data_IF_157649079553
#
_entry.id   IF_157649079553
#
_cell.length_a   1.000
_cell.length_b   1.000
_cell.length_c   1.000
_cell.angle_alpha   90.00
_cell.angle_beta   90.00
_cell.angle_gamma   90.00
#
_symmetry.space_group_name_H-M   'P 1'
#
loop_
_entity.id
_entity.type
_entity.pdbx_description
1 polymer ?
#
# COMPACT_ATOMS: atom_id res chain seq x y z
N UNK A 1 -7.26 31.85 -33.80
CA UNK A 1 -6.77 32.69 -33.51
C UNK A 1 -5.39 32.75 -33.23
N UNK A 2 -4.11 32.79 -32.97
CA UNK A 2 -3.34 32.94 -32.14
C UNK A 2 -2.56 33.63 -30.94
N UNK A 3 -2.80 33.13 -29.71
CA UNK A 3 -2.39 34.40 -28.64
C UNK A 3 -0.76 34.12 -28.46
N UNK A 4 -0.19 34.95 -27.39
CA UNK A 4 1.06 34.81 -26.89
C UNK A 4 0.31 35.12 -25.20
N UNK A 5 0.21 34.26 -23.94
CA UNK A 5 -0.45 34.52 -23.27
C UNK A 5 0.33 34.55 -22.06
N UNK A 6 0.63 35.17 -20.36
CA UNK A 6 0.97 34.36 -19.47
C UNK A 6 0.19 33.39 -18.75
N UNK A 7 1.14 32.51 -18.29
CA UNK A 7 0.68 31.25 -17.43
C UNK A 7 -0.19 31.90 -16.00
N UNK A 8 -1.39 31.24 -15.81
CA UNK A 8 -2.18 31.91 -14.90
C UNK A 8 -3.15 33.03 -15.71
N UNK A 9 -2.98 33.28 -17.05
CA UNK A 9 -4.23 34.11 -16.75
C UNK A 9 -5.27 33.69 -17.09
N UNK A 10 -6.65 34.04 -17.00
CA UNK A 10 -7.55 33.84 -17.09
C UNK A 10 -8.22 33.08 -18.60
N UNK A 11 -8.62 32.00 -18.57
CA UNK A 11 -9.27 31.50 -20.10
C UNK A 11 -10.34 32.51 -20.61
N UNK A 12 -11.27 32.62 -19.98
CA UNK A 12 -12.28 34.13 -20.44
C UNK A 12 -11.97 34.90 -21.25
N UNK A 13 -10.45 35.69 -20.32
CA UNK A 13 -10.11 36.74 -20.72
C UNK A 13 -9.53 36.59 -22.35
N UNK A 14 -9.18 35.00 -22.26
CA UNK A 14 -8.39 35.08 -23.83
C UNK A 14 -9.52 34.71 -24.82
N UNK A 15 -10.36 34.47 -24.46
CA UNK A 15 -12.08 34.16 -25.10
C UNK A 15 -12.93 35.58 -25.81
N UNK A 16 -12.52 36.08 -24.20
CA UNK A 16 -12.98 37.80 -25.23
C UNK A 16 -11.95 37.99 -26.01
N UNK A 17 -10.76 38.04 -25.54
CA UNK A 17 -9.76 38.65 -26.75
C UNK A 17 -10.23 37.87 -28.03
N UNK A 18 -10.24 36.75 -28.57
CA UNK A 18 -10.73 36.51 -29.92
C UNK A 18 -12.03 36.58 -30.02
N UNK A 19 -12.53 38.01 -29.77
CA UNK A 19 -13.82 37.98 -30.42
C UNK A 19 -15.52 37.31 -29.68
N UNK A 20 -15.07 37.04 -28.24
CA UNK A 20 -16.01 36.05 -27.33
C UNK A 20 -16.75 35.02 -27.48
N UNK A 21 -17.82 34.86 -27.26
CA UNK A 21 -18.69 33.47 -27.93
C UNK A 21 -19.59 33.87 -28.61
N UNK A 22 -19.66 32.80 -29.51
CA UNK A 22 -21.08 33.10 -30.16
C UNK A 22 -22.45 32.22 -29.43
N UNK A 23 -23.74 32.98 -30.14
CA UNK A 23 -24.55 32.43 -29.36
C UNK A 23 -24.61 31.21 -29.22
N UNK A 24 -24.43 30.54 -30.10
CA UNK A 24 -24.45 28.79 -30.10
C UNK A 24 -23.44 28.46 -29.75
N UNK A 25 -22.49 29.00 -29.11
CA UNK A 25 -21.39 28.68 -28.05
C UNK A 25 -21.96 27.28 -26.47
N UNK A 26 -21.52 26.28 -27.12
CA UNK A 26 -22.41 25.67 -25.68
C UNK A 26 -20.67 24.51 -24.90
N UNK A 27 -20.21 24.03 -25.67
CA UNK A 27 -18.73 23.24 -25.65
C UNK A 27 -17.80 24.17 -25.37
N UNK A 28 -16.90 24.15 -24.09
CA UNK A 28 -15.51 24.78 -24.25
C UNK A 28 -14.16 23.47 -23.96
N UNK A 29 -13.37 23.59 -24.63
CA UNK A 29 -13.05 22.79 -24.48
C UNK A 29 -11.29 23.18 -24.87
N UNK A 30 -10.63 22.60 -23.37
CA UNK A 30 -9.31 22.97 -23.10
C UNK A 30 -8.45 21.89 -24.44
N UNK A 31 -7.38 22.41 -25.13
CA UNK A 31 -7.20 21.40 -26.01
C UNK A 31 -7.79 21.17 -27.67
N UNK A 32 -7.89 20.37 -28.37
CA UNK A 32 -8.32 20.14 -29.82
C UNK A 32 -9.21 19.56 -29.64
N UNK A 33 -10.07 19.42 -30.78
CA UNK A 33 -11.45 18.71 -31.11
C UNK A 33 -11.54 16.99 -30.37
N UNK A 34 -9.70 16.66 -31.11
CA UNK A 34 -10.40 15.00 -30.76
C UNK A 34 -9.50 14.56 -29.38
N UNK A 35 -8.38 15.70 -28.76
CA UNK A 35 -7.87 15.24 -27.42
C UNK A 35 -8.19 16.18 -26.01
N UNK A 36 -8.78 17.18 -26.49
CA UNK A 36 -8.94 18.62 -25.79
C UNK A 36 -10.47 17.32 -24.70
N UNK A 37 -9.78 18.45 -23.47
CA UNK A 37 -10.76 18.06 -21.98
C UNK A 37 -12.18 19.25 -22.02
N UNK A 38 -13.45 18.99 -21.99
CA UNK A 38 -14.36 19.78 -21.88
C UNK A 38 -14.02 20.17 -20.83
N UNK A 39 -14.61 21.60 -20.21
CA UNK A 39 -14.83 22.48 -19.24
C UNK A 39 -15.85 22.99 -19.15
N UNK A 40 -15.77 22.87 -17.74
CA UNK A 40 -17.32 23.26 -16.77
C UNK A 40 -17.48 24.77 -17.12
N UNK A 41 -16.16 25.24 -16.87
CA UNK A 41 -16.31 26.97 -16.73
C UNK A 41 -15.15 27.56 -17.46
N UNK A 42 -14.99 28.94 -17.92
CA UNK A 42 -13.95 29.50 -18.73
C UNK A 42 -13.30 30.29 -17.53
N UNK A 43 -13.61 30.22 -16.13
CA UNK A 43 -12.90 31.00 -15.10
C UNK A 43 -11.63 30.01 -14.68
N UNK A 44 -10.83 29.38 -15.28
CA UNK A 44 -10.04 28.36 -15.48
C UNK A 44 -8.63 29.10 -15.86
N UNK A 45 -7.27 28.87 -15.03
CA UNK A 45 -6.06 29.73 -15.62
C UNK A 45 -5.90 28.90 -16.91
N UNK A 46 -5.22 29.59 -18.09
CA UNK A 46 -4.20 28.88 -18.89
C UNK A 46 -2.66 28.36 -18.26
N UNK A 47 -2.49 27.22 -18.00
CA UNK A 47 -1.34 26.36 -17.83
C UNK A 47 -0.71 26.47 -18.73
N UNK A 48 0.54 25.53 -18.27
CA UNK A 48 1.25 25.10 -19.44
C UNK A 48 1.18 24.13 -20.38
N UNK A 49 -0.06 23.39 -19.55
CA UNK A 49 -0.63 22.14 -20.78
C UNK A 49 -1.47 22.71 -21.72
N UNK A 50 -2.00 24.28 -21.60
CA UNK A 50 -3.19 24.86 -22.20
C UNK A 50 -2.77 24.91 -24.11
N UNK A 51 -2.84 24.41 -24.56
CA UNK A 51 -2.22 24.60 -25.93
C UNK A 51 -3.08 25.50 -27.00
N UNK A 52 -4.82 24.75 -27.28
CA UNK A 52 -5.59 25.32 -27.40
C UNK A 52 -6.66 25.47 -26.63
N UNK A 53 -7.78 26.90 -26.92
CA UNK A 53 -9.16 26.41 -26.44
C UNK A 53 -9.74 26.91 -27.59
N UNK A 54 -11.12 25.45 -27.24
CA UNK A 54 -12.03 24.85 -28.50
C UNK A 54 -13.55 25.54 -28.10
N UNK A 55 -14.17 26.88 -28.63
CA UNK A 55 -15.61 26.85 -28.17
C UNK A 55 -16.01 26.52 -29.92
N UNK A 56 -17.55 25.38 -29.61
CA UNK A 56 -18.07 24.97 -30.32
C UNK A 56 -19.51 24.84 -29.75
N UNK A 57 -20.17 24.77 -31.53
CA UNK A 57 -21.76 23.97 -30.83
C UNK A 57 -22.25 23.13 -30.25
N UNK A 58 -22.68 22.38 -29.35
CA UNK A 58 -22.62 21.01 -28.61
C UNK A 58 -22.75 19.95 -30.07
N UNK A 59 -22.08 18.93 -29.91
CA UNK A 59 -22.39 18.12 -31.13
C UNK A 59 -23.95 17.27 -30.24
N UNK A 60 -24.43 16.96 -31.71
CA UNK A 60 -25.87 16.52 -31.17
C UNK A 60 -25.60 15.11 -30.12
N UNK A 61 -26.06 15.11 -28.98
CA UNK A 61 -25.98 13.82 -28.09
C UNK A 61 -26.74 12.64 -29.03
N UNK A 62 -26.04 12.27 -29.90
CA UNK A 62 -26.69 10.80 -30.32
C UNK A 62 -26.48 9.76 -29.12
N UNK A 63 -27.34 8.56 -28.95
CA UNK A 63 -27.53 7.59 -27.81
C UNK A 63 -26.19 6.92 -28.69
N UNK A 64 -25.32 6.11 -28.04
CA UNK A 64 -24.86 5.34 -28.36
C UNK A 64 -25.46 3.95 -28.99
N UNK A 65 -25.62 3.57 -29.94
CA UNK A 65 -26.14 1.94 -30.55
C UNK A 65 -25.12 1.05 -30.08
N UNK A 66 -25.71 -0.23 -30.13
CA UNK A 66 -24.97 -1.35 -30.06
C UNK A 66 -23.67 -1.53 -31.23
N UNK A 67 -22.47 -1.92 -31.39
CA UNK A 67 -21.44 -1.96 -32.32
C UNK A 67 -21.97 -3.42 -33.03
N UNK A 68 -22.06 -2.81 -34.48
CA UNK A 68 -22.38 -3.97 -35.33
C UNK A 68 -20.71 -4.35 -36.24
N UNK A 69 -19.99 -3.82 -35.44
CA UNK A 69 -18.33 -4.84 -35.44
C UNK A 69 -17.89 -4.73 -37.16
N UNK A 70 -17.96 -3.09 -37.20
CA UNK A 70 -18.08 -2.78 -38.72
C UNK A 70 -16.15 -2.47 -39.17
N UNK A 71 -15.47 -3.02 -38.76
CA UNK A 71 -14.34 -2.82 -38.20
C UNK A 71 -13.33 -1.57 -39.07
N UNK A 72 -14.23 -0.23 -39.03
CA UNK A 72 -13.34 0.81 -39.31
C UNK A 72 -12.50 1.31 -38.13
N UNK A 73 -13.22 1.47 -36.77
CA UNK A 73 -12.00 1.87 -35.79
C UNK A 73 -10.76 1.18 -35.91
N UNK A 74 -10.26 0.42 -36.40
CA UNK A 74 -9.15 -0.29 -36.41
C UNK A 74 -7.95 0.52 -37.79
N UNK A 75 -8.85 0.02 -38.74
CA UNK A 75 -8.09 1.53 -39.84
C UNK A 75 -7.76 2.53 -39.97
N UNK A 76 -8.95 3.08 -39.02
CA UNK A 76 -8.42 4.75 -38.61
C UNK A 76 -7.33 4.88 -37.25
N UNK A 77 -7.15 3.77 -37.05
CA UNK A 77 -6.42 4.02 -35.52
C UNK A 77 -4.54 4.20 -35.69
N UNK A 78 -4.23 5.15 -35.70
CA UNK A 78 -2.92 5.58 -36.08
C UNK A 78 -1.63 4.93 -34.98
N UNK A 79 -2.08 3.88 -34.47
CA UNK A 79 -1.27 2.73 -33.50
C UNK A 79 -1.15 1.63 -34.09
N UNK A 80 -2.33 1.33 -34.94
CA UNK A 80 -2.51 0.04 -35.19
C UNK A 80 -3.37 -0.85 -34.28
N UNK A 81 -3.95 -0.49 -32.83
CA UNK A 81 -4.34 -1.73 -31.91
C UNK A 81 -5.79 -2.16 -32.72
N UNK A 82 -6.18 -3.00 -32.00
CA UNK A 82 -7.48 -3.46 -32.25
C UNK A 82 -8.63 -2.95 -31.29
N UNK A 83 -9.12 -1.71 -31.83
CA UNK A 83 -10.27 -0.88 -30.31
C UNK A 83 -11.46 -1.53 -30.46
N UNK A 84 -11.82 -2.70 -31.21
CA UNK A 84 -12.86 -3.46 -31.14
C UNK A 84 -12.92 -4.05 -30.18
N UNK A 85 -11.91 -5.02 -29.88
CA UNK A 85 -11.57 -6.13 -28.75
C UNK A 85 -11.19 -5.48 -27.22
N UNK A 86 -10.43 -4.26 -27.55
CA UNK A 86 -10.27 -3.43 -26.09
C UNK A 86 -11.70 -3.00 -25.93
N UNK A 87 -12.41 -2.48 -27.02
CA UNK A 87 -13.85 -2.00 -26.30
C UNK A 87 -14.69 -3.11 -25.64
N UNK A 88 -14.62 -4.67 -26.05
CA UNK A 88 -15.33 -5.66 -25.81
C UNK A 88 -14.69 -6.14 -24.07
N UNK A 89 -13.66 -5.66 -24.30
CA UNK A 89 -12.61 -6.46 -22.74
C UNK A 89 -13.34 -5.21 -21.53
N UNK A 90 -12.68 -4.30 -22.00
CA UNK A 90 -12.70 -2.85 -21.04
C UNK A 90 -14.04 -2.40 -20.59
N UNK A 91 -15.16 -2.65 -21.34
CA UNK A 91 -16.89 -3.37 -20.98
C UNK A 91 -16.99 -3.92 -20.63
N UNK A 92 -16.45 -5.09 -20.35
CA UNK A 92 -16.60 -6.53 -19.89
C UNK A 92 -15.86 -6.32 -18.62
N UNK A 93 -14.85 -5.39 -18.44
CA UNK A 93 -14.00 -4.93 -17.02
C UNK A 93 -12.50 -5.97 -17.21
N UNK A 94 -12.41 -7.21 -17.84
CA UNK A 94 -11.70 -7.88 -18.16
C UNK A 94 -10.13 -7.28 -18.43
N UNK A 95 -9.85 -6.72 -17.38
CA UNK A 95 -8.74 -5.61 -17.44
C UNK A 95 -7.14 -6.52 -17.75
N UNK A 96 -7.43 -7.54 -17.07
CA UNK A 96 -5.95 -8.28 -17.60
C UNK A 96 -6.27 -8.49 -19.38
N UNK A 97 -6.66 -8.67 -19.73
CA UNK A 97 -7.09 -8.63 -21.69
C UNK A 97 -6.61 -7.49 -21.45
N UNK A 98 -7.27 -6.87 -21.19
CA UNK A 98 -6.89 -5.14 -21.83
C UNK A 98 -5.57 -4.70 -21.70
N UNK A 99 -4.70 -4.97 -20.71
CA UNK A 99 -3.66 -5.60 -21.03
C UNK A 99 -2.43 -5.87 -21.95
N UNK A 100 -3.22 -7.23 -22.10
CA UNK A 100 -2.70 -8.42 -23.08
C UNK A 100 -2.90 -7.76 -24.65
N UNK A 101 -4.06 -6.96 -24.73
CA UNK A 101 -4.03 -6.19 -26.08
C UNK A 101 -3.53 -4.53 -25.89
N UNK A 102 -2.45 -4.49 -25.11
CA UNK A 102 -1.64 -3.29 -25.33
C UNK A 102 -2.30 -1.80 -25.17
N UNK A 103 -3.12 -1.35 -24.27
CA UNK A 103 -3.72 -0.49 -23.97
C UNK A 103 -3.22 0.45 -23.19
N UNK A 104 -2.21 0.35 -23.02
CA UNK A 104 -1.18 1.69 -23.03
C UNK A 104 0.30 2.04 -24.07
N UNK A 105 -0.44 1.45 -25.28
CA UNK A 105 -0.03 1.79 -26.37
C UNK A 105 -1.24 3.26 -27.09
N UNK A 106 -2.68 3.17 -26.11
CA UNK A 106 -3.67 3.96 -27.05
C UNK A 106 -3.11 5.06 -26.74
N UNK A 107 -2.55 6.07 -27.74
CA UNK A 107 -2.72 7.79 -27.12
C UNK A 107 -4.04 8.31 -27.06
N UNK A 108 -5.13 7.86 -26.79
CA UNK A 108 -6.41 8.60 -27.13
C UNK A 108 -6.61 9.42 -27.64
N UNK A 109 -6.63 9.24 -28.89
CA UNK A 109 -6.56 10.21 -30.55
C UNK A 109 -7.90 10.65 -30.54
N UNK A 110 -8.92 9.62 -29.93
CA UNK A 110 -10.11 10.09 -30.80
C UNK A 110 -10.53 9.63 -31.78
N UNK A 111 -9.39 8.90 -32.88
CA UNK A 111 -10.09 8.17 -34.16
C UNK A 111 -11.13 7.54 -34.52
N UNK A 112 -10.88 6.50 -33.43
CA UNK A 112 -12.30 5.03 -33.21
C UNK A 112 -13.38 5.81 -32.80
N UNK A 113 -13.40 6.44 -32.27
CA UNK A 113 -15.17 7.25 -31.73
C UNK A 113 -15.42 7.72 -32.94
N UNK A 114 -14.52 8.74 -33.49
CA UNK A 114 -14.82 9.81 -34.55
C UNK A 114 -15.45 8.83 -35.63
N UNK A 115 -14.87 7.58 -36.30
CA UNK A 115 -15.14 7.09 -37.13
C UNK A 115 -16.36 5.94 -36.84
N UNK A 116 -16.76 5.97 -35.99
CA UNK A 116 -17.89 4.82 -35.07
C UNK A 116 -19.06 5.21 -35.76
N UNK A 117 -19.57 3.86 -36.58
CA UNK A 117 -21.46 4.72 -37.25
C UNK A 117 -22.12 4.47 -35.97
N UNK A 118 -21.92 3.64 -35.22
CA UNK A 118 -22.81 3.74 -33.79
C UNK A 118 -22.15 4.67 -32.88
N UNK A 119 -21.46 5.44 -33.27
CA UNK A 119 -21.33 6.96 -32.24
C UNK A 119 -21.14 6.55 -30.53
N UNK A 120 -20.17 5.11 -30.32
CA UNK A 120 -19.64 4.77 -29.22
C UNK A 120 -18.57 5.65 -28.64
N UNK A 121 -18.52 5.77 -28.02
CA UNK A 121 -17.20 6.76 -26.88
C UNK A 121 -16.34 6.30 -26.56
N UNK A 122 -15.46 5.23 -27.81
CA UNK A 122 -14.47 3.93 -27.41
C UNK A 122 -12.99 4.95 -26.28
N UNK A 123 -12.82 6.02 -26.66
CA UNK A 123 -11.96 6.62 -25.72
C UNK A 123 -12.26 6.87 -24.19
N UNK A 124 -13.74 6.99 -23.86
CA UNK A 124 -13.76 7.09 -22.46
C UNK A 124 -13.50 5.40 -21.79
N UNK A 125 -14.44 4.66 -22.70
CA UNK A 125 -13.87 3.31 -22.03
C UNK A 125 -12.43 2.78 -21.56
N UNK A 126 -11.60 3.29 -22.41
CA UNK A 126 -10.27 3.22 -22.73
C UNK A 126 -9.92 4.10 -21.69
N UNK A 127 -9.67 5.27 -21.25
CA UNK A 127 -9.77 6.45 -20.57
C UNK A 127 -10.09 5.19 -18.44
N UNK A 128 -11.03 4.65 -18.99
CA UNK A 128 -11.57 4.09 -17.73
C UNK A 128 -10.55 2.70 -17.02
N UNK A 129 -10.26 2.09 -18.35
CA UNK A 129 -9.70 0.79 -18.00
C UNK A 129 -8.47 1.38 -17.96
N UNK A 130 -7.58 2.38 -18.34
CA UNK A 130 -6.22 2.76 -17.60
C UNK A 130 -6.26 3.27 -16.63
N UNK A 131 -7.00 3.73 -16.29
CA UNK A 131 -7.01 4.51 -14.69
C UNK A 131 -7.35 3.16 -13.50
N UNK A 132 -8.52 2.37 -14.03
CA UNK A 132 -8.53 1.02 -13.25
C UNK A 132 -7.30 0.57 -13.03
N UNK A 133 -6.95 0.32 -14.07
CA UNK A 133 -5.58 -0.28 -13.88
C UNK A 133 -4.30 -0.28 -12.95
N UNK A 134 -4.80 1.35 -13.65
CA UNK A 134 -2.84 2.26 -12.49
C UNK A 134 -3.61 2.05 -11.15
N UNK A 135 -4.91 2.06 -10.71
CA UNK A 135 -5.14 2.54 -9.07
C UNK A 135 -5.18 0.79 -8.70
N UNK A 136 -5.44 -0.50 -8.99
CA UNK A 136 -4.99 -1.53 -8.96
C UNK A 136 -3.52 -1.81 -9.05
N UNK A 137 -2.25 -1.32 -9.29
CA UNK A 137 -0.89 -1.46 -9.87
C UNK A 137 -0.55 -0.81 -8.30
N UNK A 138 -0.99 1.02 -8.23
CA UNK A 138 -0.70 1.46 -7.07
C UNK A 138 -1.33 0.82 -5.78
N UNK A 139 -2.41 0.15 -5.69
CA UNK A 139 -2.77 -0.65 -4.58
C UNK A 139 -2.12 -1.98 -4.02
N UNK A 140 -1.51 -2.45 -5.44
CA UNK A 140 -0.23 -3.36 -5.30
C UNK A 140 0.46 -3.32 -4.38
N UNK A 141 1.34 -2.30 -5.03
CA UNK A 141 2.36 -1.38 -4.94
C UNK A 141 1.99 -1.29 -3.07
N UNK A 142 1.55 -0.78 -3.47
CA UNK A 142 0.98 0.19 -1.65
C UNK A 142 1.09 -1.45 -0.41
N UNK A 143 0.90 -2.45 -1.28
CA UNK A 143 0.17 -3.57 -0.42
C UNK A 143 1.54 -4.56 -0.02
N UNK A 144 2.19 -4.20 -1.05
CA UNK A 144 4.37 -5.04 -1.69
C UNK A 144 4.62 -3.93 -0.31
N UNK A 145 5.09 -3.11 -0.25
CA UNK A 145 5.52 -2.15 0.70
C UNK A 145 5.39 -2.32 1.73
N UNK A 146 3.65 -2.92 2.33
CA UNK A 146 3.44 -2.98 3.81
C UNK A 146 3.97 -3.99 4.10
N UNK A 147 4.08 -5.36 3.34
CA UNK A 147 4.47 -6.46 3.60
C UNK A 147 6.02 -6.51 3.80
N UNK A 148 6.74 -6.19 3.24
CA UNK A 148 8.42 -5.90 3.31
C UNK A 148 8.59 -4.89 4.37
N UNK A 149 8.09 -3.89 4.69
CA UNK A 149 7.64 -3.25 6.46
C UNK A 149 7.85 -4.34 7.33
N UNK A 150 6.77 -4.70 7.39
CA UNK A 150 5.88 -6.27 8.17
C UNK A 150 6.81 -7.38 8.42
N UNK A 151 7.84 -7.60 6.98
CA UNK A 151 8.96 -8.77 7.67
C UNK A 151 9.98 -8.24 8.32
N UNK A 152 10.31 -6.93 7.67
CA UNK A 152 11.42 -6.18 8.69
C UNK A 152 11.59 -6.19 10.15
N UNK A 153 10.07 -6.04 10.63
CA UNK A 153 9.74 -5.53 12.37
C UNK A 153 9.57 -7.04 12.72
N UNK A 154 9.25 -8.29 11.80
CA UNK A 154 9.00 -9.52 12.49
C UNK A 154 10.47 -10.00 12.34
N UNK A 155 11.59 -9.51 11.60
CA UNK A 155 12.99 -10.50 11.58
C UNK A 155 13.99 -9.38 13.30
N UNK A 156 13.59 -8.23 13.08
CA UNK A 156 14.00 -7.57 14.15
C UNK A 156 13.51 -8.03 15.67
N UNK A 157 12.06 -8.11 15.82
CA UNK A 157 11.50 -8.58 16.86
C UNK A 157 11.58 -9.94 17.04
N UNK A 158 11.91 -11.31 16.65
CA UNK A 158 12.62 -12.67 16.81
C UNK A 158 14.15 -12.24 16.85
N UNK A 159 15.29 -11.07 16.22
CA UNK A 159 16.35 -11.33 17.08
C UNK A 159 16.43 -10.74 17.89
N UNK A 160 15.47 -9.84 18.63
CA UNK A 160 15.41 -9.45 20.14
C UNK A 160 15.08 -10.66 20.83
N UNK A 161 13.75 -11.16 20.75
CA UNK A 161 13.88 -12.34 21.31
C UNK A 161 14.36 -13.25 21.67
N UNK A 162 15.44 -13.98 20.36
CA UNK A 162 16.31 -14.74 20.45
C UNK A 162 17.89 -14.43 21.18
N UNK A 163 17.66 -13.12 20.93
CA UNK A 163 19.19 -12.65 22.10
C UNK A 163 18.63 -12.48 23.67
N UNK A 164 17.36 -12.07 23.89
CA UNK A 164 17.03 -12.28 25.08
C UNK A 164 16.95 -13.60 25.66
N UNK A 165 16.18 -14.45 24.93
CA UNK A 165 16.27 -15.99 25.51
C UNK A 165 18.08 -16.48 25.84
N UNK A 166 18.40 -16.02 24.44
CA UNK A 166 20.09 -16.53 24.83
C UNK A 166 20.70 -15.76 26.18
N UNK A 167 20.36 -14.35 26.28
CA UNK A 167 20.54 -13.66 27.79
C UNK A 167 20.42 -14.41 29.51
N UNK A 168 19.08 -14.87 28.83
CA UNK A 168 18.08 -15.24 30.02
C UNK A 168 18.59 -17.00 30.20
N UNK A 169 18.75 -17.58 29.70
CA UNK A 169 19.54 -18.77 29.19
C UNK A 169 21.24 -18.89 30.01
N UNK A 170 21.73 -17.91 29.97
CA UNK A 170 23.14 -17.32 30.63
C UNK A 170 22.93 -17.40 31.61
N UNK A 171 22.16 -16.55 32.19
CA UNK A 171 21.66 -15.73 33.47
C UNK A 171 21.06 -16.74 34.41
N UNK A 172 20.62 -17.54 33.94
CA UNK A 172 19.43 -18.74 34.46
C UNK A 172 21.15 -20.26 34.53
N UNK A 173 21.96 -20.64 33.80
CA UNK A 173 22.77 -21.38 33.72
C UNK A 173 24.12 -20.66 34.54
N UNK A 174 24.44 -19.56 34.90
CA UNK A 174 25.66 -18.82 35.91
C UNK A 174 24.57 -19.27 37.21
N UNK A 175 22.95 -18.64 36.81
CA UNK A 175 22.79 -19.11 38.42
C UNK A 175 22.83 -20.17 39.03
N UNK A 176 22.23 -21.41 38.05
CA UNK A 176 22.43 -22.83 38.53
C UNK A 176 23.97 -23.25 39.00
N UNK A 177 25.13 -22.69 38.27
CA UNK A 177 26.37 -23.31 38.93
C UNK A 177 26.40 -22.53 40.21
N UNK A 178 25.98 -21.54 40.81
CA UNK A 178 26.05 -20.84 41.99
C UNK A 178 25.33 -21.56 42.93
N UNK A 179 24.46 -22.13 42.59
CA UNK A 179 23.25 -23.02 43.28
C UNK A 179 24.11 -24.35 43.95
N UNK A 180 24.85 -24.87 42.91
CA UNK A 180 25.83 -26.24 43.20
C UNK A 180 26.37 -25.69 44.38
N UNK A 181 26.75 -24.43 44.10
CA UNK A 181 28.08 -23.89 45.49
C UNK A 181 27.35 -23.93 46.83
N UNK A 182 26.22 -23.88 47.05
CA UNK A 182 25.42 -23.53 47.91
C UNK A 182 24.68 -24.51 48.51
N UNK A 183 24.89 -25.87 47.55
CA UNK A 183 24.32 -27.30 47.74
C UNK A 183 25.49 -27.76 48.99
N UNK A 184 26.77 -27.29 48.73
CA UNK A 184 28.09 -27.86 49.40
C UNK A 184 27.89 -27.43 50.84
N UNK A 185 27.91 -26.20 51.02
CA UNK A 185 27.34 -25.47 52.15
C UNK A 185 26.35 -26.35 52.94
N UNK A 186 25.15 -26.64 52.62
CA UNK A 186 24.35 -27.05 52.88
C UNK A 186 24.34 -28.58 53.60
N UNK A 187 25.38 -28.95 52.57
CA UNK A 187 26.03 -30.81 53.30
C UNK A 187 26.86 -30.11 54.38
N UNK A 188 27.67 -29.56 54.53
CA UNK A 188 28.29 -29.38 55.20
C UNK A 188 27.58 -28.70 56.72
N UNK A 189 26.74 -28.20 56.39
CA UNK A 189 25.80 -27.39 57.79
C UNK A 189 25.36 -28.90 58.07
N UNK A 190 24.53 -29.64 57.15
CA UNK A 190 23.80 -31.26 58.01
C UNK A 190 25.20 -31.77 58.94
N UNK A 191 26.04 -31.94 57.97
CA UNK A 191 27.09 -33.13 58.48
C UNK A 191 27.83 -32.10 59.80
N UNK A 192 27.57 -31.09 60.13
CA UNK A 192 28.30 -30.37 61.26
C UNK A 192 26.92 -30.85 62.55
N UNK A 193 25.80 -30.48 62.07
CA UNK A 193 24.82 -30.82 63.32
C UNK A 193 24.25 -32.02 63.36
N UNK A 194 24.54 -33.52 62.49
CA UNK A 194 24.87 -34.49 62.63
C UNK A 194 26.18 -34.70 64.09
N UNK A 195 27.15 -34.29 63.99
CA UNK A 195 28.76 -34.56 65.04
C UNK A 195 27.70 -33.66 65.74
N UNK A 196 27.07 -32.68 66.32
CA UNK A 196 26.56 -32.01 67.81
C UNK A 196 25.83 -32.81 68.08
N UNK A 197 25.20 -33.51 67.32
CA UNK A 197 24.05 -34.37 68.47
C UNK A 197 24.46 -35.57 68.24
N UNK A 198 25.34 -36.14 67.73
CA UNK A 198 26.62 -37.26 68.46
C UNK A 198 26.99 -36.71 69.78
N UNK A 199 27.91 -35.54 69.72
CA UNK A 199 28.87 -35.08 70.63
C UNK A 199 27.66 -34.92 72.19
N UNK A 200 25.83 -34.45 71.43
CA UNK A 200 25.27 -34.64 72.84
C UNK A 200 24.86 -35.93 73.81
N UNK A 201 24.53 -36.82 72.46
CA UNK A 201 24.32 -38.22 73.03
C UNK A 201 25.56 -38.94 73.78
N UNK A 202 26.90 -38.42 73.45
CA UNK A 202 28.10 -38.71 74.29
C UNK A 202 27.95 -38.38 76.11
N UNK A 203 26.85 -37.04 75.36
CA UNK A 203 27.27 -36.24 77.03
C UNK A 203 25.92 -36.57 78.18
N UNK A 204 25.04 -37.39 77.13
CA UNK A 204 23.63 -38.24 78.52
C UNK A 204 24.03 -39.48 78.82
N UNK A 205 25.44 -40.12 78.90
CA UNK A 205 25.80 -41.25 78.95
C UNK A 205 26.73 -41.35 80.05
N UNK A 206 26.82 -40.38 81.28
CA UNK A 206 27.65 -40.78 82.76
C UNK A 206 26.26 -40.68 84.03
N UNK A 207 26.30 -41.75 84.81
CA UNK A 207 25.82 -42.13 85.34
C UNK A 207 26.11 -41.63 87.04
N UNK A 208 25.63 -40.93 88.04
CA UNK A 208 25.44 -40.22 89.41
C UNK A 208 25.29 -41.59 90.29
N UNK A 209 26.20 -41.89 91.43
CA UNK A 209 25.50 -42.78 91.82
C UNK A 209 25.72 -41.81 93.20
N UNK A 210 24.15 -42.08 94.19
CA UNK A 210 24.25 -41.62 95.83
C UNK A 210 25.06 -42.95 96.97
N UNK A 211 25.54 -42.90 97.80
CA UNK A 211 24.20 -42.57 98.94
C UNK A 211 25.10 -41.44 100.31
N UNK A 212 24.15 -40.93 101.21
CA UNK A 212 23.51 -40.35 102.62
C UNK A 212 24.66 -40.46 103.15
N UNK A 213 24.49 -39.80 104.51
CA UNK A 213 24.59 -39.41 106.42
C UNK A 213 25.68 -39.09 106.30
N UNK A 214 26.43 -38.25 107.49
CA UNK A 214 25.36 -37.69 108.85
C UNK A 214 26.25 -36.57 109.63
N UNK A 215 25.35 -35.83 110.59
CA UNK A 215 25.86 -35.08 111.74
C UNK A 215 27.22 -34.05 111.85
N UNK A 216 27.19 -33.08 111.74
CA UNK A 216 27.16 -32.36 113.64
C UNK A 216 28.45 -31.75 113.53
N UNK A 217 28.76 -30.34 113.40
CA UNK A 217 29.27 -29.65 114.61
C UNK A 217 29.10 -28.33 114.50
#
# INVERSE_FOLDING_TARGET
>A
QNFEAPIGLSMHMLIQAAGGYTPNAQQLVMGGSMMGVALATDQIPVVKATNCLWVSAQAPKTMPLPCIRCGRCAEACPVNLLPQQLYWYARARHLEKVEQYHIFDCIECGCCAYVCPSHIPLVDYYRYAKADINAQREVREKADLARERHDFHQERLERAKREKAEKLAQHKAAAQTKTNSTDDKQAAIQAALERAKAKKAQQAAIPTPTPTEDKSA
#
